data_IF_259436696019
#
_entry.id   IF_259436696019
#
_cell.length_a   1.000
_cell.length_b   1.000
_cell.length_c   1.000
_cell.angle_alpha   90.00
_cell.angle_beta   90.00
_cell.angle_gamma   90.00
#
_symmetry.space_group_name_H-M   'P 1'
#
loop_
_entity.id
_entity.type
_entity.pdbx_description
1 polymer ?
#
# COMPACT_ATOMS: atom_id res chain seq x y z
N UNK A 1 -2.93 -17.00 8.20
CA UNK A 1 -2.18 -15.81 8.26
C UNK A 1 -1.03 -15.59 7.52
N UNK A 2 -0.75 -14.55 6.45
CA UNK A 2 -0.32 -14.00 5.68
C UNK A 2 0.18 -12.32 5.73
N UNK A 3 1.40 -12.04 5.45
CA UNK A 3 1.57 -10.43 5.52
C UNK A 3 1.87 -9.93 3.83
N UNK A 4 1.14 -8.08 4.05
CA UNK A 4 2.02 -7.45 3.25
C UNK A 4 2.48 -6.62 3.86
N UNK A 5 3.76 -6.75 3.45
CA UNK A 5 4.77 -5.60 3.92
C UNK A 5 6.03 -4.82 3.29
N UNK A 6 6.86 -4.25 3.86
CA UNK A 6 7.77 -3.08 2.47
C UNK A 6 9.32 -3.60 3.12
N UNK A 7 9.82 -4.20 2.23
CA UNK A 7 11.22 -4.60 2.23
C UNK A 7 11.93 -3.80 1.15
N UNK A 8 13.03 -2.92 1.80
CA UNK A 8 14.14 -1.84 0.83
C UNK A 8 13.15 -0.82 0.29
N UNK A 9 11.77 -0.22 0.39
CA UNK A 9 10.79 0.46 -0.51
C UNK A 9 10.29 -0.88 -1.62
N UNK A 10 10.39 -1.94 -1.85
CA UNK A 10 9.21 -2.76 -2.29
C UNK A 10 8.05 -3.09 -1.41
N UNK A 11 7.16 -3.39 -1.97
CA UNK A 11 5.88 -4.68 -1.21
C UNK A 11 6.22 -5.81 -1.97
N UNK A 12 5.75 -6.64 -0.98
CA UNK A 12 6.23 -8.41 -0.94
C UNK A 12 5.06 -8.63 0.06
N UNK A 13 4.85 -9.92 -0.48
CA UNK A 13 3.89 -10.94 0.14
C UNK A 13 4.07 -11.96 0.94
N UNK A 14 3.59 -12.62 1.85
CA UNK A 14 4.31 -14.43 2.06
C UNK A 14 3.23 -14.80 2.91
N UNK A 15 4.09 -15.79 3.80
CA UNK A 15 2.81 -16.45 4.50
C UNK A 15 4.12 -16.63 5.78
N UNK A 16 3.17 -16.53 6.96
CA UNK A 16 3.74 -16.58 8.15
C UNK A 16 4.04 -18.04 8.68
N UNK A 17 5.54 -18.57 9.06
CA UNK A 17 5.86 -19.79 9.76
C UNK A 17 5.93 -19.50 10.63
N UNK A 18 6.57 -18.81 11.15
CA UNK A 18 6.46 -18.58 13.22
C UNK A 18 6.53 -17.04 13.54
N UNK A 19 6.14 -16.86 14.38
CA UNK A 19 6.72 -15.29 15.13
C UNK A 19 7.75 -15.39 16.32
N UNK A 20 8.72 -14.79 16.55
CA UNK A 20 9.36 -14.48 17.74
C UNK A 20 9.50 -13.06 18.59
N UNK A 21 8.79 -12.62 19.20
CA UNK A 21 9.18 -11.22 19.55
C UNK A 21 8.19 -10.45 18.46
N UNK A 22 8.99 -9.23 18.04
CA UNK A 22 8.16 -8.24 17.19
C UNK A 22 8.66 -8.52 15.84
N UNK A 23 8.97 -10.05 15.32
CA UNK A 23 9.50 -9.88 14.25
C UNK A 23 9.32 -11.64 13.69
N UNK A 24 8.74 -11.74 12.16
CA UNK A 24 7.85 -12.85 11.92
C UNK A 24 8.71 -13.33 10.70
N UNK A 25 8.57 -14.92 11.02
CA UNK A 25 9.67 -15.61 10.19
C UNK A 25 8.49 -16.00 8.62
N UNK A 26 8.82 -14.87 7.51
CA UNK A 26 7.85 -15.34 6.48
C UNK A 26 8.38 -15.89 4.80
N UNK A 27 7.49 -16.46 4.65
CA UNK A 27 8.08 -17.63 2.87
C UNK A 27 7.22 -16.76 2.14
N UNK A 28 7.64 -16.46 0.90
CA UNK A 28 7.41 -15.96 0.09
C UNK A 28 7.05 -17.23 -1.16
N UNK A 29 6.24 -16.45 -2.11
CA UNK A 29 5.75 -17.25 -3.17
C UNK A 29 6.87 -17.87 -4.36
N UNK A 30 8.11 -17.33 -4.28
CA UNK A 30 9.19 -17.50 -4.36
C UNK A 30 9.92 -18.96 -3.78
N UNK A 31 9.26 -19.03 -2.87
CA UNK A 31 10.06 -20.28 -1.90
C UNK A 31 10.93 -19.59 -1.20
N UNK A 32 11.55 -18.32 -1.25
CA UNK A 32 12.75 -17.84 -0.38
C UNK A 32 11.89 -17.24 0.96
N UNK A 33 13.09 -17.39 2.18
CA UNK A 33 12.27 -16.77 3.68
C UNK A 33 12.90 -15.75 3.82
N UNK A 34 12.53 -14.98 4.80
CA UNK A 34 12.83 -13.75 4.86
C UNK A 34 12.21 -13.09 6.27
N UNK A 35 12.95 -12.34 6.64
CA UNK A 35 12.62 -12.28 8.52
C UNK A 35 11.72 -10.63 8.32
N UNK A 36 10.84 -10.47 8.56
CA UNK A 36 9.90 -9.59 8.97
C UNK A 36 9.83 -8.77 10.15
N UNK A 37 10.10 -7.43 10.01
CA UNK A 37 9.57 -6.58 11.60
C UNK A 37 8.14 -6.43 11.42
N UNK A 38 7.62 -6.36 13.03
CA UNK A 38 6.55 -5.92 13.11
C UNK A 38 6.08 -4.38 12.46
N UNK A 39 7.14 -3.32 12.38
CA UNK A 39 7.02 -1.99 12.04
C UNK A 39 7.28 -2.26 10.11
N UNK A 40 7.66 -2.83 9.77
CA UNK A 40 7.99 -3.14 8.12
C UNK A 40 6.33 -4.33 7.57
N UNK A 41 5.40 -4.90 8.71
CA UNK A 41 4.22 -5.31 8.27
C UNK A 41 3.26 -4.13 8.14
N UNK A 42 2.38 -3.90 6.74
CA UNK A 42 1.50 -2.88 6.20
C UNK A 42 0.37 -3.95 6.40
N UNK A 43 0.27 -4.90 6.27
CA UNK A 43 -1.45 -5.59 6.11
C UNK A 43 -0.87 -7.35 6.57
N UNK A 44 -1.97 -7.82 8.07
CA UNK A 44 -2.02 -8.63 7.93
C UNK A 44 -3.41 -9.78 7.32
N UNK A 45 -3.39 -11.03 6.87
CA UNK A 45 -4.64 -10.80 6.52
C UNK A 45 -4.63 -12.75 6.17
N UNK A 46 -5.60 -13.25 6.11
CA UNK A 46 -6.20 -14.77 5.80
C UNK A 46 -6.66 -15.22 4.37
N UNK A 47 -7.13 -14.49 3.55
CA UNK A 47 -7.35 -14.81 1.97
C UNK A 47 -7.20 -13.36 0.99
N UNK A 48 -6.91 -13.34 0.42
CA UNK A 48 -6.67 -14.78 -0.66
C UNK A 48 -4.94 -15.13 -0.22
N UNK A 49 -4.30 -16.20 -0.87
CA UNK A 49 -3.17 -16.27 -0.89
C UNK A 49 -1.82 -14.95 -1.02
N UNK A 50 -1.12 -15.71 -0.75
CA UNK A 50 0.15 -14.06 -1.01
C UNK A 50 0.15 -13.99 -2.47
N UNK A 51 0.24 -14.53 -3.49
CA UNK A 51 0.53 -14.73 -4.38
C UNK A 51 -0.73 -14.13 -5.55
N UNK A 52 -1.72 -14.77 -5.19
CA UNK A 52 -3.54 -13.78 -5.77
C UNK A 52 -3.27 -12.68 -4.65
N UNK A 53 -3.12 -12.22 -3.52
CA UNK A 53 -3.16 -10.96 -3.53
C UNK A 53 -2.29 -10.01 -4.40
N UNK A 54 -1.01 -10.57 -4.07
CA UNK A 54 -0.36 -9.26 -4.76
C UNK A 54 -0.61 -9.09 -6.60
N UNK A 55 -1.27 -10.32 -7.05
CA UNK A 55 -1.74 -10.18 -8.51
C UNK A 55 -2.73 -8.77 -8.25
N UNK A 56 -3.83 -9.04 -7.37
CA UNK A 56 -5.06 -8.18 -7.32
C UNK A 56 -4.33 -7.05 -6.89
N UNK A 57 -4.10 -7.03 -5.86
CA UNK A 57 -3.19 -5.54 -5.49
C UNK A 57 -2.57 -4.72 -6.79
N UNK A 58 -2.25 -5.00 -7.85
CA UNK A 58 -1.63 -5.01 -8.89
C UNK A 58 -3.01 -4.82 -9.96
N UNK A 59 -3.88 -5.50 -10.29
CA UNK A 59 -4.96 -4.99 -10.55
C UNK A 59 -5.52 -3.60 -10.28
N UNK A 60 -6.04 -3.86 -8.82
CA UNK A 60 -6.26 -2.45 -8.27
C UNK A 60 -5.75 -1.21 -8.26
N UNK A 61 -4.18 -1.24 -8.07
CA UNK A 61 -3.47 -0.19 -8.30
C UNK A 61 -3.31 0.50 -9.65
N UNK A 62 -3.64 -0.47 -10.59
CA UNK A 62 -3.76 0.09 -12.31
C UNK A 62 -4.79 0.60 -12.73
N UNK A 63 -6.41 0.33 -11.79
CA UNK A 63 -7.51 0.74 -11.89
C UNK A 63 -7.69 2.39 -11.37
N UNK A 64 -7.13 2.36 -9.82
CA UNK A 64 -7.06 3.54 -9.47
C UNK A 64 -7.19 4.82 -10.04
N UNK A 65 -7.90 5.45 -9.97
CA UNK A 65 -8.14 7.24 -10.14
C UNK A 65 -7.58 7.45 -9.51
N UNK A 66 -6.26 8.25 -9.80
CA UNK A 66 -5.22 8.76 -9.16
C UNK A 66 -6.20 10.49 -8.37
N UNK A 67 -6.57 11.01 -9.88
CA UNK A 67 -7.29 12.43 -9.79
C UNK A 67 -8.55 11.82 -8.89
N UNK A 68 -9.06 11.41 -8.71
CA UNK A 68 -10.31 10.95 -8.32
C UNK A 68 -9.59 11.20 -6.99
N UNK A 69 -8.60 10.05 -6.44
CA UNK A 69 -8.07 9.41 -5.03
C UNK A 69 -7.55 10.74 -4.39
N UNK A 70 -6.78 11.85 -4.85
CA UNK A 70 -6.50 12.94 -4.52
C UNK A 70 -7.43 13.96 -4.10
N UNK A 71 -8.38 13.80 -4.51
CA UNK A 71 -9.77 14.49 -4.26
C UNK A 71 -10.31 14.67 -2.93
N UNK A 72 -10.35 13.04 -2.76
CA UNK A 72 -10.79 12.83 -1.44
C UNK A 72 -10.15 11.80 -0.47
N UNK A 73 -8.36 12.99 -0.20
CA UNK A 73 -7.65 12.31 0.18
C UNK A 73 -7.50 13.74 1.31
N UNK A 74 -7.86 14.30 0.91
CA UNK A 74 -7.89 15.81 2.00
C UNK A 74 -6.89 16.42 2.26
N UNK A 75 -6.38 17.14 3.26
CA UNK A 75 -5.29 17.87 3.42
C UNK A 75 -4.28 17.42 4.32
N UNK A 76 -4.54 16.58 5.34
CA UNK A 76 -3.76 16.04 6.44
C UNK A 76 -2.99 15.04 6.10
N UNK A 77 -2.12 14.53 6.98
CA UNK A 77 -1.28 12.82 6.55
C UNK A 77 -2.81 11.80 7.03
N UNK A 78 -2.73 11.48 6.13
CA UNK A 78 -3.60 10.03 6.38
C UNK A 78 -2.55 8.54 6.21
N UNK A 79 -3.66 7.60 6.45
CA UNK A 79 -3.23 6.34 6.82
C UNK A 79 -3.70 5.57 5.39
N UNK A 80 -3.23 4.98 4.64
CA UNK A 80 -3.80 3.65 3.40
C UNK A 80 -5.09 3.20 3.68
N UNK A 81 -5.57 2.89 4.91
CA UNK A 81 -6.59 2.22 5.15
C UNK A 81 -7.66 3.16 5.43
N UNK A 82 -7.11 4.26 5.96
CA UNK A 82 -8.01 5.40 5.98
C UNK A 82 -8.87 5.66 5.12
N UNK A 83 -8.07 6.35 3.85
CA UNK A 83 -8.16 6.82 2.89
C UNK A 83 -9.19 5.70 1.83
N UNK A 84 -8.61 4.20 1.91
CA UNK A 84 -9.32 3.43 1.60
C UNK A 84 -10.81 2.96 1.98
N UNK A 85 -11.06 3.31 3.30
CA UNK A 85 -12.68 3.85 3.13
C UNK A 85 -13.45 4.59 2.62
N UNK A 86 -12.63 5.61 2.21
CA UNK A 86 -13.58 7.00 1.63
C UNK A 86 -13.46 6.58 0.44
N UNK A 87 -12.07 6.18 -0.50
CA UNK A 87 -12.19 5.85 -1.90
C UNK A 87 -13.22 4.43 -2.16
N UNK A 88 -12.84 3.16 -1.43
CA UNK A 88 -13.98 2.57 -1.62
C UNK A 88 -15.49 2.61 -1.15
N UNK A 89 -15.68 3.01 -0.45
CA UNK A 89 -17.07 3.34 0.20
C UNK A 89 -17.14 2.42 1.33
N UNK A 90 -15.81 1.39 1.80
CA UNK A 90 -16.15 0.29 2.30
C UNK A 90 -14.81 0.02 3.19
N UNK A 91 -14.80 -0.51 4.39
CA UNK A 91 -13.09 -1.02 4.79
C UNK A 91 -13.11 -1.77 3.79
N UNK A 92 -11.57 -1.42 3.29
CA UNK A 92 -11.22 -2.20 2.13
C UNK A 92 -10.56 -3.31 2.56
N UNK A 93 -10.75 -4.40 1.34
CA UNK A 93 -10.53 -5.80 1.28
C UNK A 93 -9.08 -5.68 1.33
N UNK A 94 -8.47 -6.86 1.83
CA UNK A 94 -6.72 -7.01 1.87
C UNK A 94 -5.59 -6.54 0.61
N UNK A 95 -6.76 -7.00 -0.56
CA UNK A 95 -6.33 -6.57 -1.77
C UNK A 95 -6.33 -5.02 -2.45
N UNK A 96 -7.61 -4.75 -2.00
CA UNK A 96 -7.23 -3.39 -2.07
C UNK A 96 -6.81 -2.33 -1.43
N UNK A 97 -6.60 -2.41 0.26
CA UNK A 97 -6.25 -2.43 0.97
C UNK A 97 -4.39 -1.83 0.09
N UNK A 98 -4.05 -3.20 0.09
CA UNK A 98 -2.81 -3.44 -0.08
C UNK A 98 -2.22 -2.67 -1.95
N UNK A 99 -3.36 -2.83 -2.63
CA UNK A 99 -3.46 -1.78 -4.23
C UNK A 99 -3.68 -0.59 -3.95
N UNK A 100 -4.46 -0.11 -2.74
CA UNK A 100 -4.62 1.37 -2.64
C UNK A 100 -2.70 1.79 -2.23
N UNK A 101 -2.16 1.00 -1.45
CA UNK A 101 -0.08 1.22 -0.84
C UNK A 101 0.50 1.18 -1.97
N UNK A 102 0.28 0.68 -3.27
CA UNK A 102 0.70 0.56 -4.53
C UNK A 102 0.86 1.67 -5.27
N UNK A 103 -0.80 2.15 -5.82
CA UNK A 103 -1.24 3.41 -6.19
C UNK A 103 -0.39 4.57 -5.55
N UNK A 104 -0.64 4.56 -4.40
CA UNK A 104 0.11 6.05 -3.25
C UNK A 104 1.70 5.85 -3.99
N UNK A 105 2.04 5.11 -3.60
CA UNK A 105 3.51 4.73 -3.38
C UNK A 105 4.03 4.80 -5.42
N UNK A 106 3.36 4.72 -5.74
CA UNK A 106 4.04 4.76 -7.65
C UNK A 106 3.44 6.26 -8.04
N UNK A 107 2.66 7.03 -7.30
CA UNK A 107 2.27 8.32 -7.68
C UNK A 107 2.76 9.52 -7.14
N UNK A 108 4.28 9.12 -6.85
CA UNK A 108 4.72 10.51 -5.69
C UNK A 108 4.52 11.78 -6.42
N UNK A 109 4.17 12.03 -7.66
CA UNK A 109 3.52 13.82 -8.09
C UNK A 109 2.36 13.87 -7.17
N UNK A 110 1.22 12.97 -7.23
CA UNK A 110 0.33 13.00 -6.17
C UNK A 110 0.14 12.67 -4.73
N UNK A 111 1.04 12.03 -4.31
CA UNK A 111 1.40 11.70 -2.89
C UNK A 111 2.72 11.80 -2.63
N UNK A 112 2.50 12.41 -1.54
CA UNK A 112 4.23 12.29 -0.59
C UNK A 112 4.10 11.50 0.65
N UNK A 113 4.83 10.55 0.37
CA UNK A 113 4.93 9.57 1.92
C UNK A 113 6.00 10.19 3.01
N UNK A 114 5.16 10.04 3.88
CA UNK A 114 5.59 10.47 5.44
C UNK A 114 5.76 9.76 6.31
N UNK A 115 5.67 8.50 6.02
CA UNK A 115 6.02 7.37 6.84
C UNK A 115 5.43 6.26 5.92
N UNK A 116 5.84 5.16 6.53
CA UNK A 116 5.14 3.56 6.32
C UNK A 116 4.25 3.71 6.27
N UNK A 117 2.86 3.21 5.15
CA UNK A 117 1.55 3.21 5.23
C UNK A 117 0.79 4.85 5.34
N UNK A 118 1.57 6.15 5.39
CA UNK A 118 1.14 7.32 5.62
C UNK A 118 1.76 7.76 4.62
N UNK A 119 0.83 9.06 3.92
CA UNK A 119 0.92 9.71 3.20
C UNK A 119 0.35 11.54 3.28
N UNK A 120 0.48 12.21 2.46
CA UNK A 120 -0.39 13.43 2.52
C UNK A 120 -0.40 13.39 0.78
N UNK A 121 -1.35 14.16 0.46
CA UNK A 121 -1.83 14.93 -0.62
C UNK A 121 -0.64 15.86 -1.38
N UNK A 122 -0.55 15.96 -2.26
CA UNK A 122 0.24 17.03 -2.64
C UNK A 122 -0.78 18.26 -2.60
N UNK A 123 -0.20 19.72 -2.32
CA UNK A 123 -0.81 20.84 -2.23
C UNK A 123 -1.36 21.23 -3.74
N UNK A 124 -2.58 21.42 -4.02
CA UNK A 124 -2.93 21.56 -5.80
C UNK A 124 -2.41 22.79 -6.16
N UNK A 125 -1.32 23.49 -6.04
CA UNK A 125 -0.15 24.44 -6.58
C UNK A 125 1.13 23.14 -7.23
N UNK A 126 1.06 22.57 -6.31
CA UNK A 126 2.64 21.58 -6.65
C UNK A 126 2.14 21.05 -7.25
N UNK A 127 0.56 19.93 -7.02
CA UNK A 127 0.54 19.41 -8.15
C UNK A 127 0.10 19.72 -9.65
N UNK A 128 -0.19 21.09 -9.76
CA UNK A 128 -0.64 21.77 -11.36
C UNK A 128 0.61 21.84 -12.02
N UNK A 129 1.58 22.49 -10.87
CA UNK A 129 2.96 23.06 -11.80
C UNK A 129 3.98 21.72 -12.18
N UNK A 130 3.74 20.08 -11.58
CA UNK A 130 4.13 18.94 -11.71
C UNK A 130 3.29 18.76 -12.68
N UNK A 131 2.20 18.53 -12.90
CA UNK A 131 1.56 17.77 -14.22
C UNK A 131 1.46 18.66 -15.21
N UNK A 132 1.95 19.56 -15.48
CA UNK A 132 2.23 21.02 -16.63
C UNK A 132 3.54 20.94 -16.93
N UNK A 133 4.56 20.21 -16.25
CA UNK A 133 5.79 20.32 -16.59
C UNK A 133 5.62 18.80 -17.43
N UNK A 134 4.78 17.59 -17.47
CA UNK A 134 5.16 16.88 -18.20
C UNK A 134 4.58 16.29 -19.25
N UNK A 135 3.69 17.43 -19.45
CA UNK A 135 3.04 17.94 -21.19
C UNK A 135 3.85 18.53 -22.21
#
# INVERSE_FOLDING_TARGET
MNLFFEESGDFKVGTVLSQAGEAYQVEMPSGKRTKVKSRDVMLQFDKPDPATLLEQAKAVAADVDLEFLWEVAGQEEFGFAELGAEYFGHPPLPFEAAGLVLALHGAPIYFYKKGRGRYKAAPEQSLRAALAGIE
#
